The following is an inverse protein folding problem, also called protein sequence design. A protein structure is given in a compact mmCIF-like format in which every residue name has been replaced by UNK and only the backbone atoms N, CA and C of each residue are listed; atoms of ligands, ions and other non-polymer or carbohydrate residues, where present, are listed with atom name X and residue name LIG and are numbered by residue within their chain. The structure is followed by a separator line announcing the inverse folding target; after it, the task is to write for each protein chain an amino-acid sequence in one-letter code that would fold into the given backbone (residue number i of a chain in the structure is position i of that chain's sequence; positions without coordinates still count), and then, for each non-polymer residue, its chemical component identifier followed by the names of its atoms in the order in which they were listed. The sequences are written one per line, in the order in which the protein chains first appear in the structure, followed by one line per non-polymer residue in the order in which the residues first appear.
data_IF_177907875942
#
_entry.id   IF_177907875942
#
_cell.length_a   1.000
_cell.length_b   1.000
_cell.length_c   1.000
_cell.angle_alpha   90.00
_cell.angle_beta   90.00
_cell.angle_gamma   90.00
#
_symmetry.space_group_name_H-M   'P 1'
#
loop_
_entity.id
_entity.type
_entity.pdbx_description
1 polymer ?
#
# COMPACT_ATOMS: atom_id res chain seq x y z
N UNK A 1 23.17 -20.59 -6.20
CA UNK A 1 23.31 -20.07 -7.88
C UNK A 1 23.08 -19.30 -8.45
N UNK A 2 21.95 -18.63 -8.40
CA UNK A 2 22.54 -17.57 -9.34
C UNK A 2 22.79 -16.05 -8.73
N UNK A 3 22.75 -16.14 -7.36
CA UNK A 3 23.41 -15.08 -6.83
C UNK A 3 24.54 -14.81 -6.59
N UNK A 4 25.68 -16.03 -6.72
CA UNK A 4 27.17 -16.17 -6.71
C UNK A 4 27.82 -15.90 -7.84
N UNK A 5 26.82 -16.19 -9.20
CA UNK A 5 27.34 -15.72 -10.55
C UNK A 5 27.26 -14.05 -10.49
N UNK A 6 26.23 -13.49 -10.20
CA UNK A 6 25.65 -12.07 -10.03
C UNK A 6 26.99 -11.71 -9.42
N UNK A 7 27.40 -12.28 -8.05
CA UNK A 7 28.53 -11.02 -7.54
C UNK A 7 29.93 -11.90 -8.00
N UNK A 8 30.20 -12.43 -8.85
CA UNK A 8 31.39 -12.82 -10.04
C UNK A 8 31.64 -12.06 -10.88
N UNK A 9 30.63 -11.14 -11.68
CA UNK A 9 30.14 -10.08 -12.71
C UNK A 9 30.95 -8.60 -12.33
N UNK A 10 30.83 -8.40 -10.96
CA UNK A 10 30.73 -7.05 -10.57
C UNK A 10 29.88 -6.42 -9.62
N UNK A 11 28.52 -6.80 -10.14
CA UNK A 11 27.42 -5.89 -9.55
C UNK A 11 27.15 -5.92 -8.05
N UNK A 12 26.80 -4.90 -7.30
CA UNK A 12 26.94 -4.79 -6.13
C UNK A 12 25.36 -5.31 -5.04
N UNK A 13 25.93 -6.12 -4.64
CA UNK A 13 25.24 -7.34 -3.73
C UNK A 13 23.64 -6.16 -3.19
N UNK A 14 23.60 -4.71 -3.44
CA UNK A 14 22.89 -3.86 -3.14
C UNK A 14 21.85 -3.71 -4.13
N UNK A 15 22.65 -3.74 -5.59
CA UNK A 15 22.03 -3.42 -6.86
C UNK A 15 20.84 -4.82 -7.48
N UNK A 16 21.16 -6.08 -7.02
CA UNK A 16 20.87 -7.11 -7.33
C UNK A 16 19.64 -7.53 -6.16
N UNK A 17 19.81 -6.78 -4.81
CA UNK A 17 18.29 -7.01 -4.17
C UNK A 17 17.63 -5.79 -4.24
N UNK A 18 18.06 -4.46 -4.69
CA UNK A 18 17.30 -3.83 -5.45
C UNK A 18 16.20 -3.56 -6.24
N UNK A 19 16.90 -4.27 -7.33
CA UNK A 19 16.40 -4.80 -8.90
C UNK A 19 15.80 -6.46 -9.03
N UNK A 20 16.23 -7.28 -8.57
CA UNK A 20 15.54 -8.73 -8.37
C UNK A 20 14.46 -9.15 -7.19
N UNK A 21 15.14 -9.10 -6.42
CA UNK A 21 14.04 -9.21 -5.58
C UNK A 21 13.04 -8.55 -4.75
N UNK A 22 13.41 -7.31 -5.32
CA UNK A 22 11.94 -5.68 -5.09
C UNK A 22 10.81 -6.00 -5.85
N UNK A 23 11.38 -6.40 -7.09
CA UNK A 23 10.62 -7.08 -8.12
C UNK A 23 9.72 -8.11 -7.75
N UNK A 24 9.82 -9.07 -7.57
CA UNK A 24 9.15 -10.33 -6.82
C UNK A 24 8.59 -9.88 -5.06
N UNK A 25 8.93 -9.20 -4.64
CA UNK A 25 8.64 -8.69 -3.28
C UNK A 25 7.66 -7.48 -3.22
N UNK A 26 7.48 -6.39 -4.21
CA UNK A 26 6.44 -5.60 -4.72
C UNK A 26 5.10 -6.01 -4.35
N UNK A 27 4.92 -7.21 -5.45
CA UNK A 27 4.28 -7.84 -5.58
C UNK A 27 3.18 -8.63 -4.57
N UNK A 28 3.86 -9.47 -3.75
CA UNK A 28 3.51 -10.30 -2.51
C UNK A 28 3.29 -8.83 -1.90
N UNK A 29 4.15 -7.73 -1.54
CA UNK A 29 3.82 -6.74 -0.31
C UNK A 29 2.61 -5.92 -0.97
N UNK A 30 2.32 -5.89 -1.97
CA UNK A 30 0.68 -4.88 -2.60
C UNK A 30 0.12 -6.04 -2.30
N UNK A 31 0.01 -7.46 -2.45
CA UNK A 31 -1.43 -7.93 -1.71
C UNK A 31 -1.86 -8.03 -0.30
N UNK A 32 -0.58 -7.88 0.46
CA UNK A 32 -0.47 -7.79 1.94
C UNK A 32 -1.23 -6.61 2.43
N UNK A 33 -0.26 -5.39 1.63
CA UNK A 33 -0.36 -3.70 2.28
C UNK A 33 -2.24 -4.13 1.75
N UNK A 34 -2.95 -4.41 1.06
CA UNK A 34 -4.55 -4.31 1.17
C UNK A 34 -5.40 -4.90 2.22
N UNK A 35 -4.67 -6.06 2.54
CA UNK A 35 -5.08 -6.63 4.06
C UNK A 35 -4.78 -5.83 5.62
N UNK A 36 -3.50 -5.45 5.15
CA UNK A 36 -2.72 -4.13 6.39
C UNK A 36 -3.42 -2.64 6.53
N UNK A 37 -4.48 -2.34 5.17
CA UNK A 37 -4.61 -1.26 5.13
C UNK A 37 -5.84 -1.24 5.95
N UNK A 38 -6.80 -2.71 5.58
CA UNK A 38 -8.48 -2.80 6.34
C UNK A 38 -8.34 -3.03 7.47
N UNK A 39 -7.22 -3.46 8.26
CA UNK A 39 -6.78 -3.94 9.71
C UNK A 39 -6.43 -2.73 10.31
N UNK A 40 -6.17 -1.67 9.43
CA UNK A 40 -5.58 -0.58 10.20
C UNK A 40 -6.34 0.43 9.96
N UNK A 41 -7.59 0.15 9.26
CA UNK A 41 -8.93 1.12 9.26
C UNK A 41 -9.63 0.87 10.45
N UNK A 42 -10.18 -0.64 10.49
CA UNK A 42 -11.23 -1.28 11.22
C UNK A 42 -10.55 -0.94 13.01
N UNK A 43 -9.40 -1.00 12.79
CA UNK A 43 -9.17 -0.50 14.00
C UNK A 43 -8.62 1.19 14.46
N UNK A 44 -8.67 1.97 13.23
CA UNK A 44 -8.31 3.48 13.35
C UNK A 44 -9.23 4.02 14.56
N UNK A 45 -9.97 3.58 15.03
CA UNK A 45 -10.63 4.66 16.46
C UNK A 45 -9.88 3.99 17.84
N UNK A 46 -9.94 2.94 18.05
CA UNK A 46 -8.92 2.37 18.82
C UNK A 46 -7.36 2.89 18.79
N UNK A 47 -6.71 3.02 17.60
CA UNK A 47 -5.36 3.52 17.48
C UNK A 47 -5.35 5.23 18.05
N UNK A 48 -6.78 5.97 17.52
CA UNK A 48 -6.09 7.14 17.93
C UNK A 48 -6.29 7.30 19.60
N UNK A 49 -7.28 6.12 19.73
CA UNK A 49 -7.30 6.76 21.67
C UNK A 49 -5.91 6.17 21.87
N UNK A 50 -5.36 4.78 21.64
CA UNK A 50 -4.26 4.39 22.20
C UNK A 50 -3.11 5.34 22.21
N UNK A 51 -3.06 6.20 21.52
CA UNK A 51 -2.24 6.99 20.92
C UNK A 51 -2.28 8.84 20.87
N UNK A 52 -3.16 8.81 21.76
CA UNK A 52 -3.68 9.89 22.63
C UNK A 52 -3.75 11.21 20.97
N UNK A 53 -4.16 10.77 19.94
CA UNK A 53 -3.84 11.67 18.49
C UNK A 53 -5.40 12.13 17.82
N UNK A 54 -5.44 13.80 17.64
CA UNK A 54 -6.65 13.98 17.82
C UNK A 54 -6.71 13.60 16.14
N UNK A 55 -7.38 12.56 15.84
CA UNK A 55 -7.11 11.92 14.41
C UNK A 55 -8.65 12.07 14.20
N UNK A 56 -9.30 11.43 12.80
CA UNK A 56 -10.53 11.95 12.17
C UNK A 56 -11.67 10.74 12.55
N UNK A 57 -11.76 10.36 13.50
CA UNK A 57 -12.92 9.85 13.68
C UNK A 57 -13.06 10.43 15.02
N UNK A 58 -12.29 10.79 15.96
CA UNK A 58 -12.07 12.07 17.12
C UNK A 58 -12.74 13.29 16.27
N UNK A 59 -12.38 13.82 15.69
CA UNK A 59 -12.70 15.10 15.29
C UNK A 59 -14.31 15.02 14.61
N UNK A 60 -14.53 13.69 13.90
CA UNK A 60 -16.06 13.43 13.35
C UNK A 60 -17.15 13.57 14.72
N UNK A 61 -16.09 12.63 16.24
CA UNK A 61 -17.07 12.71 17.04
C UNK A 61 -17.75 13.98 17.67
N UNK A 62 -16.35 15.17 17.64
CA UNK A 62 -17.10 16.32 18.33
C UNK A 62 -17.86 17.32 17.31
N UNK A 63 -17.28 16.57 16.04
CA UNK A 63 -18.04 17.81 14.78
C UNK A 63 -19.37 16.76 14.05
N UNK A 64 -20.41 16.82 14.65
CA UNK A 64 -21.31 16.16 14.22
C UNK A 64 -22.31 16.33 13.31
N UNK A 65 -21.69 16.98 12.55
CA UNK A 65 -22.55 17.43 10.93
C UNK A 65 -22.50 16.67 10.05
N UNK A 66 -23.91 15.98 9.16
CA UNK A 66 -24.02 15.37 8.18
C UNK A 66 -22.88 15.91 6.81
N UNK A 67 -22.47 16.92 6.74
CA UNK A 67 -21.92 17.49 5.86
C UNK A 67 -20.39 17.19 5.89
N UNK A 68 -19.74 17.66 6.96
CA UNK A 68 -18.35 17.66 7.32
C UNK A 68 -17.93 15.93 7.49
N UNK A 69 -19.30 15.15 7.92
CA UNK A 69 -19.22 13.32 7.54
C UNK A 69 -18.76 13.58 6.50
N UNK A 70 -20.01 13.80 5.29
CA UNK A 70 -19.47 13.28 3.85
C UNK A 70 -18.26 13.70 3.31
N UNK A 71 -17.69 15.03 3.67
CA UNK A 71 -16.66 15.29 3.20
C UNK A 71 -15.27 14.82 3.81
N UNK A 72 -15.13 14.15 5.07
CA UNK A 72 -14.26 13.46 5.32
C UNK A 72 -14.22 12.20 4.76
N UNK A 73 -15.39 11.52 4.97
CA UNK A 73 -15.11 10.14 4.25
C UNK A 73 -15.22 10.36 2.98
N UNK A 74 -15.44 11.19 1.79
CA UNK A 74 -14.72 11.61 0.83
C UNK A 74 -13.48 11.38 0.86
N UNK A 75 -13.21 12.56 1.23
CA UNK A 75 -11.48 12.80 1.52
C UNK A 75 -10.91 11.26 1.82
N UNK A 76 -10.95 10.42 2.39
CA UNK A 76 -10.44 9.47 2.99
C UNK A 76 -10.35 8.52 1.70
N UNK A 77 -11.69 7.83 1.47
CA UNK A 77 -12.09 7.11 -0.04
C UNK A 77 -11.27 7.77 -1.56
N UNK A 78 -11.48 8.72 -1.53
CA UNK A 78 -10.90 9.23 -2.92
C UNK A 78 -8.90 8.93 -3.11
N UNK A 79 -8.11 9.43 -2.02
CA UNK A 79 -7.10 8.78 -2.65
C UNK A 79 -6.61 7.62 -2.24
N UNK A 80 -7.83 6.54 -1.20
CA UNK A 80 -7.35 5.33 -1.25
C UNK A 80 -7.64 4.79 -2.08
N UNK A 81 -9.03 4.69 -2.82
CA UNK A 81 -9.46 4.59 -4.50
C UNK A 81 -8.35 4.51 -5.58
N UNK A 82 -7.56 5.39 -5.28
CA UNK A 82 -7.06 6.15 -6.57
C UNK A 82 -5.69 5.05 -6.13
N UNK A 83 -5.37 5.07 -5.16
CA UNK A 83 -4.10 4.20 -5.43
C UNK A 83 -4.19 2.67 -5.57
N UNK A 84 -5.30 2.07 -5.35
CA UNK A 84 -5.78 0.76 -5.15
C UNK A 84 -5.96 0.67 -7.30
N UNK A 85 -6.53 1.70 -7.41
CA UNK A 85 -6.65 1.83 -8.85
C UNK A 85 -5.76 1.71 -9.70
N UNK A 86 -4.59 2.88 -9.52
CA UNK A 86 -2.92 2.59 -10.09
C UNK A 86 -2.49 1.34 -10.06
N UNK A 87 -2.34 0.76 -8.64
CA UNK A 87 -1.84 -0.36 -8.41
C UNK A 87 -2.44 -1.48 -9.27
N UNK A 88 -3.29 -1.81 -8.92
CA UNK A 88 -4.34 -3.10 -10.39
C UNK A 88 -4.00 -2.50 -11.38
N UNK A 89 -4.57 -1.45 -12.20
CA UNK A 89 -3.56 -1.11 -13.35
C UNK A 89 -2.15 -1.48 -13.22
N UNK A 90 -1.24 -1.13 -13.28
CA UNK A 90 0.36 -1.49 -12.49
C UNK A 90 0.34 -2.82 -12.80
N UNK A 91 -0.27 -3.51 -11.62
CA UNK A 91 -0.39 -5.18 -12.06
C UNK A 91 -0.91 -5.92 -13.49
N UNK A 92 -1.87 -5.42 -13.81
CA UNK A 92 -2.47 -6.07 -14.88
C UNK A 92 -1.88 -6.44 -16.04
N UNK A 93 -1.24 -4.49 -16.50
CA UNK A 93 0.09 -4.56 -17.23
C UNK A 93 1.20 -5.37 -17.07
N UNK A 94 1.54 -5.95 -16.04
CA UNK A 94 2.65 -6.86 -15.72
C UNK A 94 2.38 -8.30 -16.17
N UNK A 95 1.14 -8.84 -15.92
CA UNK A 95 0.69 -10.19 -16.48
C UNK A 95 0.15 -10.08 -17.73
N UNK A 96 -0.11 -9.21 -18.61
CA UNK A 96 0.08 -9.03 -19.44
C UNK A 96 1.27 -9.21 -20.64
N UNK A 97 2.21 -8.94 -20.16
CA UNK A 97 3.51 -8.77 -20.43
C UNK A 97 3.92 -10.65 -20.44
N UNK A 98 3.53 -11.37 -19.65
CA UNK A 98 3.88 -12.60 -19.68
C UNK A 98 2.89 -13.65 -20.42
N UNK A 99 1.86 -13.74 -21.23
CA UNK A 99 0.78 -14.18 -21.88
C UNK A 99 1.46 -14.23 -23.58
N UNK A 100 2.54 -13.55 -23.55
CA UNK A 100 3.34 -13.09 -24.98
C UNK A 100 4.29 -14.05 -25.01
N UNK A 101 5.03 -14.97 -24.16
CA UNK A 101 6.48 -15.35 -24.56
C UNK A 101 6.57 -17.00 -24.78
#
# INVERSE_FOLDING_TARGET
MYVELARSLGFSKVYIILVHLFRNAIVSVFFQSKKTMWFMLSNLFVLELMFNLSGIMLFLRDNLSPTIFLLTVLSFFLPMFIFYSLGEWLFLRRLRGKEVL
#
